data_IF_745248249212
#
_entry.id   IF_745248249212
#
_cell.length_a   1.000
_cell.length_b   1.000
_cell.length_c   1.000
_cell.angle_alpha   90.00
_cell.angle_beta   90.00
_cell.angle_gamma   90.00
#
_symmetry.space_group_name_H-M   'P 1'
#
loop_
_entity.id
_entity.type
_entity.pdbx_description
1 polymer ?
#
# COMPACT_ATOMS: atom_id res chain seq x y z
N UNK A 1 8.30 -5.02 -12.63
CA UNK A 1 7.68 -3.69 -12.71
C UNK A 1 9.17 -2.62 -12.29
N UNK A 2 9.23 -1.24 -13.01
CA UNK A 2 9.74 -0.38 -12.08
C UNK A 2 8.63 0.94 -12.07
N UNK A 3 9.17 1.31 -10.53
CA UNK A 3 8.56 2.73 -9.87
C UNK A 3 9.63 3.74 -10.68
N UNK A 4 8.70 4.81 -10.94
CA UNK A 4 9.65 6.46 -11.78
C UNK A 4 9.09 7.04 -10.55
N UNK A 5 9.40 8.11 -9.89
CA UNK A 5 9.25 8.87 -8.87
C UNK A 5 9.69 10.24 -9.49
N UNK A 6 8.56 11.22 -9.49
CA UNK A 6 8.28 11.94 -10.17
C UNK A 6 7.80 13.16 -9.41
N UNK A 7 8.15 14.52 -9.79
CA UNK A 7 7.55 15.42 -9.23
C UNK A 7 6.35 16.29 -10.51
N UNK A 8 5.47 16.66 -9.81
CA UNK A 8 5.07 17.21 -11.31
C UNK A 8 4.33 18.57 -10.74
N UNK A 9 4.53 19.53 -11.48
CA UNK A 9 3.88 21.35 -10.40
C UNK A 9 2.69 21.33 -10.91
N UNK A 10 2.18 20.43 -12.23
CA UNK A 10 0.58 20.96 -12.36
C UNK A 10 -0.29 19.85 -11.66
N UNK A 11 0.28 18.64 -10.89
CA UNK A 11 -0.46 17.98 -9.88
C UNK A 11 -0.15 18.75 -8.46
N UNK A 12 0.92 19.25 -8.26
CA UNK A 12 0.92 19.98 -6.95
C UNK A 12 0.04 20.97 -6.71
N UNK A 13 0.08 22.07 -7.52
CA UNK A 13 -1.10 22.55 -7.87
C UNK A 13 -1.87 22.71 -7.76
N UNK A 14 -3.10 21.07 -8.53
CA UNK A 14 -4.13 20.96 -8.38
C UNK A 14 -4.25 20.26 -6.66
N UNK A 15 -3.48 19.72 -6.29
CA UNK A 15 -3.76 19.60 -4.73
C UNK A 15 -3.72 20.41 -3.84
N UNK A 16 -2.58 21.54 -3.78
CA UNK A 16 -2.62 22.52 -3.17
C UNK A 16 -4.22 23.38 -3.09
N UNK A 17 -4.66 23.53 -4.69
CA UNK A 17 -6.17 24.44 -4.28
C UNK A 17 -6.92 23.92 -4.37
N UNK A 18 -6.97 22.26 -4.39
CA UNK A 18 -8.12 21.56 -3.57
C UNK A 18 -7.67 21.57 -1.96
N UNK A 19 -6.83 21.78 -1.53
CA UNK A 19 -6.52 21.99 0.23
C UNK A 19 -6.90 23.49 0.22
N UNK A 20 -7.01 24.60 -0.24
CA UNK A 20 -7.28 25.83 -0.16
C UNK A 20 -5.80 26.31 0.28
N UNK A 21 -5.09 25.95 -0.42
CA UNK A 21 -3.56 26.29 -0.03
C UNK A 21 -3.12 26.76 -1.36
N UNK A 22 -1.80 27.48 -1.45
CA UNK A 22 -0.99 28.89 -2.45
C UNK A 22 0.13 27.01 -2.61
N UNK A 23 0.59 27.63 -4.25
CA UNK A 23 1.67 26.98 -4.71
C UNK A 23 3.21 27.70 -3.81
N UNK A 24 3.94 26.64 -3.57
CA UNK A 24 5.48 27.23 -2.97
C UNK A 24 6.22 26.36 -3.40
N UNK A 25 7.21 27.20 -4.35
CA UNK A 25 8.54 26.54 -4.84
C UNK A 25 9.64 26.06 -3.64
N UNK A 26 9.21 26.48 -2.35
CA UNK A 26 10.42 26.04 -1.96
C UNK A 26 9.69 24.35 -1.36
N UNK A 27 8.80 23.70 -1.77
CA UNK A 27 7.84 22.47 -1.34
C UNK A 27 8.14 21.97 -2.51
N UNK A 28 8.47 22.36 -3.97
CA UNK A 28 8.46 21.99 -4.96
C UNK A 28 9.97 21.57 -4.97
N UNK A 29 11.07 22.33 -3.98
CA UNK A 29 12.96 21.73 -4.23
C UNK A 29 12.60 20.65 -3.05
N UNK A 30 11.87 21.13 -1.90
CA UNK A 30 11.88 19.80 -0.90
C UNK A 30 11.85 18.34 -1.47
N UNK A 31 10.67 18.06 -2.20
CA UNK A 31 10.03 17.03 -2.81
C UNK A 31 11.00 16.70 -3.92
N UNK A 32 11.73 17.53 -4.82
CA UNK A 32 12.86 17.24 -5.71
C UNK A 32 13.99 16.81 -4.63
N UNK A 33 14.62 17.19 -3.94
CA UNK A 33 15.33 16.83 -3.13
C UNK A 33 14.91 15.40 -2.42
N UNK A 34 13.79 15.14 -1.88
CA UNK A 34 13.49 14.29 -1.61
C UNK A 34 13.48 12.49 -2.09
N UNK A 35 12.87 12.53 -3.72
CA UNK A 35 12.87 11.88 -4.56
C UNK A 35 14.29 11.42 -5.16
N UNK A 36 15.37 11.99 -5.01
CA UNK A 36 16.96 11.99 -5.28
C UNK A 36 17.65 11.27 -4.17
N UNK A 37 17.08 11.59 -2.89
CA UNK A 37 17.24 10.39 -1.96
C UNK A 37 17.03 9.35 -1.92
N UNK A 38 15.39 9.51 -1.76
CA UNK A 38 14.75 8.13 -2.06
C UNK A 38 15.08 7.02 -2.64
N UNK A 39 14.79 7.52 -4.03
CA UNK A 39 14.85 6.80 -5.19
C UNK A 39 16.32 6.11 -5.15
N UNK A 40 17.70 6.32 -4.69
CA UNK A 40 18.67 5.87 -4.21
C UNK A 40 18.68 4.34 -3.00
N UNK A 41 18.02 4.73 -1.91
CA UNK A 41 17.19 3.56 -0.85
C UNK A 41 16.49 2.45 -1.85
N UNK A 42 15.57 2.96 -2.36
CA UNK A 42 14.51 2.17 -2.85
C UNK A 42 15.31 1.14 -4.51
N UNK A 43 16.09 1.82 -5.02
CA UNK A 43 16.40 0.91 -6.14
C UNK A 43 17.13 -0.47 -5.53
N UNK A 44 17.46 -0.12 -4.41
CA UNK A 44 18.34 -0.98 -3.57
C UNK A 44 17.28 -2.62 -3.17
N UNK A 45 16.02 -2.23 -2.94
CA UNK A 45 14.79 -2.98 -2.50
C UNK A 45 14.30 -3.64 -3.07
N UNK A 46 14.12 -2.72 -4.36
CA UNK A 46 12.19 -2.69 -5.48
C UNK A 46 12.31 -4.17 -5.68
N UNK A 47 13.76 -4.67 -6.25
CA UNK A 47 13.50 -5.84 -7.22
C UNK A 47 13.10 -7.60 -5.86
N UNK A 48 13.10 -6.17 -4.83
CA UNK A 48 12.68 -7.72 -3.70
C UNK A 48 11.66 -7.75 -2.71
N UNK A 49 11.38 -6.32 -2.67
CA UNK A 49 9.83 -5.94 -2.27
C UNK A 49 9.00 -6.51 -3.48
N UNK A 50 9.11 -5.95 -4.55
CA UNK A 50 8.19 -6.05 -5.76
C UNK A 50 7.74 -7.74 -5.98
N UNK A 51 8.79 -8.82 -5.83
CA UNK A 51 9.16 -9.92 -6.41
C UNK A 51 8.15 -10.80 -5.07
N UNK A 52 8.21 -10.47 -3.79
CA UNK A 52 7.55 -10.58 -2.47
C UNK A 52 6.42 -10.05 -2.69
N UNK A 53 6.27 -8.99 -3.21
CA UNK A 53 4.59 -8.78 -3.25
C UNK A 53 4.10 -9.95 -4.09
N UNK A 54 4.22 -9.76 -5.27
CA UNK A 54 3.97 -10.99 -6.34
C UNK A 54 3.76 -12.54 -5.48
N UNK A 55 4.77 -12.57 -5.05
CA UNK A 55 4.99 -14.31 -4.57
C UNK A 55 3.97 -14.50 -3.30
N UNK A 56 3.97 -12.95 -2.58
CA UNK A 56 2.65 -13.45 -1.85
C UNK A 56 1.13 -13.27 -1.94
N UNK A 57 1.06 -12.45 -2.97
CA UNK A 57 -0.27 -12.07 -3.04
C UNK A 57 -0.79 -13.57 -3.81
N UNK A 58 -0.27 -14.11 -5.24
CA UNK A 58 -0.46 -14.67 -6.00
C UNK A 58 -0.63 -14.27 -7.27
N UNK A 59 -0.46 -12.28 -7.47
CA UNK A 59 -0.53 -11.78 -8.47
C UNK A 59 0.26 -11.57 -9.35
N UNK A 60 0.81 -10.62 -10.39
CA UNK A 60 1.82 -10.78 -11.15
C UNK A 60 1.21 -8.33 -11.39
N UNK A 61 2.51 -7.75 -11.15
CA UNK A 61 2.67 -6.10 -11.45
C UNK A 61 2.72 -6.27 -13.17
N UNK A 62 1.77 -5.86 -13.74
CA UNK A 62 1.57 -5.38 -15.32
C UNK A 62 2.10 -4.88 -16.20
N UNK A 63 2.70 -3.38 -14.84
CA UNK A 63 2.93 -2.39 -15.87
C UNK A 63 3.94 -1.52 -15.36
N UNK A 64 5.08 -0.86 -15.37
CA UNK A 64 5.23 0.28 -14.72
C UNK A 64 4.31 1.09 -13.91
N UNK A 65 5.15 1.86 -13.21
CA UNK A 65 3.83 2.73 -12.55
C UNK A 65 4.70 3.94 -11.78
N UNK A 66 4.44 5.50 -12.25
CA UNK A 66 4.55 6.34 -12.09
C UNK A 66 4.44 6.86 -10.03
N UNK A 67 4.90 7.13 -9.69
CA UNK A 67 4.91 7.37 -8.14
C UNK A 67 5.03 9.19 -7.86
N UNK A 68 4.49 9.61 -7.11
CA UNK A 68 3.95 10.89 -7.50
C UNK A 68 4.60 11.56 -5.98
N UNK A 69 5.81 12.12 -5.67
CA UNK A 69 5.98 12.46 -4.94
C UNK A 69 6.02 14.48 -4.50
N UNK A 70 5.03 14.77 -3.51
CA UNK A 70 4.82 15.78 -2.79
C UNK A 70 4.65 15.62 -1.38
N UNK A 71 5.20 17.46 -1.43
CA UNK A 71 5.52 17.74 0.06
C UNK A 71 4.10 17.56 1.25
N UNK A 72 3.08 18.12 0.65
CA UNK A 72 2.03 18.70 1.20
C UNK A 72 0.64 17.61 0.66
N UNK A 73 0.20 16.83 1.45
CA UNK A 73 -0.92 16.34 0.97
C UNK A 73 -2.23 15.89 2.25
N UNK A 74 -2.97 15.99 2.54
CA UNK A 74 -4.03 15.47 3.64
C UNK A 74 -3.56 13.88 4.32
N UNK A 75 -3.25 13.02 3.07
CA UNK A 75 -3.34 11.48 3.66
C UNK A 75 -1.46 11.70 3.59
N UNK A 76 -0.87 10.45 3.91
CA UNK A 76 0.65 9.65 3.67
C UNK A 76 0.87 9.74 2.62
N UNK A 77 0.03 8.60 1.86
CA UNK A 77 -0.10 7.87 0.44
C UNK A 77 -1.43 7.95 -0.02
N UNK A 78 -1.40 7.70 -1.50
CA UNK A 78 -2.44 7.55 -2.36
C UNK A 78 -2.14 6.53 -3.51
N UNK A 79 -2.96 5.35 -3.79
CA UNK A 79 -2.34 4.54 -4.82
C UNK A 79 -3.09 4.92 -6.15
N UNK A 80 -3.76 5.72 -6.43
CA UNK A 80 -4.35 5.81 -7.72
C UNK A 80 -4.40 7.51 -7.95
N UNK A 81 -3.71 8.27 -8.56
CA UNK A 81 -2.34 8.11 -9.14
C UNK A 81 -1.31 8.10 -8.00
N UNK A 82 -0.48 6.82 -8.18
CA UNK A 82 0.57 6.50 -7.12
C UNK A 82 1.35 8.07 -6.29
N UNK A 83 0.85 8.11 -4.97
CA UNK A 83 1.52 9.40 -4.57
C UNK A 83 1.69 8.88 -3.26
N UNK A 84 3.34 9.53 -3.00
CA UNK A 84 4.01 9.43 -1.16
C UNK A 84 4.42 10.74 -0.91
N UNK A 85 3.30 11.34 0.36
CA UNK A 85 3.88 12.13 1.12
C UNK A 85 5.54 12.36 1.35
N UNK A 86 6.28 13.50 1.21
CA UNK A 86 7.91 13.75 1.58
C UNK A 86 7.30 13.92 3.07
N UNK A 87 8.43 12.84 3.57
CA UNK A 87 8.54 12.53 5.14
C UNK A 87 9.87 12.58 5.77
N UNK A 88 9.76 12.88 6.86
CA UNK A 88 11.40 12.78 7.15
C UNK A 88 12.00 11.17 7.49
N UNK A 89 11.00 10.38 7.82
CA UNK A 89 11.17 8.79 8.25
C UNK A 89 10.96 8.06 6.33
N UNK A 90 12.62 8.26 6.13
CA UNK A 90 12.50 7.05 4.82
C UNK A 90 12.02 5.47 5.44
N UNK A 91 12.07 4.96 6.51
CA UNK A 91 11.44 3.72 6.83
C UNK A 91 9.98 3.35 6.40
N UNK A 92 9.10 5.23 6.95
CA UNK A 92 7.82 4.90 6.93
C UNK A 92 7.00 4.99 5.51
N UNK A 93 8.02 6.20 4.85
CA UNK A 93 8.22 6.19 3.32
C UNK A 93 7.42 4.74 2.46
N UNK A 94 9.07 3.97 3.11
CA UNK A 94 8.86 2.75 2.11
C UNK A 94 7.94 1.77 2.60
N UNK A 95 7.23 2.07 3.72
CA UNK A 95 6.07 0.83 4.73
C UNK A 95 4.89 1.72 3.58
N UNK A 96 4.56 2.74 3.82
CA UNK A 96 3.82 3.37 3.22
C UNK A 96 3.59 2.96 1.46
N UNK A 97 4.46 3.17 0.66
CA UNK A 97 4.96 2.88 -0.30
C UNK A 97 4.61 1.00 -0.90
N UNK A 98 5.19 0.20 -0.01
CA UNK A 98 4.67 -1.65 0.05
C UNK A 98 3.43 -1.18 0.16
N UNK A 99 2.39 -0.73 1.20
CA UNK A 99 0.98 -0.37 1.24
C UNK A 99 0.15 -0.44 -0.03
N UNK A 100 0.98 0.99 -0.65
CA UNK A 100 0.12 1.10 -1.92
C UNK A 100 0.64 0.39 -3.00
N UNK A 101 1.48 -0.17 -2.95
CA UNK A 101 2.04 -1.12 -4.12
C UNK A 101 1.33 -2.32 -4.03
N UNK A 102 0.25 -2.37 -2.82
CA UNK A 102 -0.56 -3.61 -2.76
C UNK A 102 -1.67 -3.36 -2.85
N UNK A 103 -2.14 -2.29 -2.67
CA UNK A 103 -3.79 -1.82 -3.81
C UNK A 103 -3.04 -1.64 -5.17
N UNK A 104 -2.30 -1.26 -5.90
CA UNK A 104 -2.13 -1.18 -7.26
C UNK A 104 -1.89 -2.94 -7.59
N UNK A 105 -1.38 -3.72 -6.98
CA UNK A 105 -0.99 -5.15 -7.77
C UNK A 105 -2.39 -6.24 -7.54
N UNK A 106 -3.05 -5.74 -6.80
CA UNK A 106 -4.82 -6.08 -6.13
C UNK A 106 -5.54 -5.38 -7.53
N UNK A 107 -5.66 -3.87 -7.82
CA UNK A 107 -5.99 -3.37 -9.05
C UNK A 107 -5.70 -3.50 -10.27
N UNK A 108 -5.07 -4.15 -10.71
CA UNK A 108 -4.25 -4.40 -12.04
C UNK A 108 -4.83 -5.59 -12.48
N UNK A 109 -5.16 -6.53 -11.18
CA UNK A 109 -5.42 -7.90 -11.45
C UNK A 109 -6.60 -8.12 -11.83
N UNK A 110 -7.30 -8.74 -13.05
CA UNK A 110 -8.52 -9.09 -13.44
C UNK A 110 -9.09 -10.16 -12.46
N UNK A 111 -7.82 -11.29 -11.99
CA UNK A 111 -8.34 -12.31 -11.04
C UNK A 111 -9.01 -11.36 -9.77
N UNK A 112 -8.47 -10.15 -9.50
CA UNK A 112 -9.19 -9.62 -8.14
C UNK A 112 -10.73 -9.17 -8.08
N UNK A 113 -10.94 -9.65 -9.32
CA UNK A 113 -12.85 -9.72 -9.29
C UNK A 113 -13.36 -10.89 -8.56
N UNK A 114 -12.66 -11.93 -8.50
CA UNK A 114 -13.30 -13.10 -7.64
C UNK A 114 -12.66 -13.18 -6.75
N UNK A 115 -11.80 -12.51 -5.85
CA UNK A 115 -11.61 -12.08 -4.50
C UNK A 115 -12.58 -11.08 -4.00
N UNK A 116 -13.24 -10.05 -5.04
CA UNK A 116 -14.16 -8.85 -4.46
C UNK A 116 -15.32 -9.83 -4.26
N UNK A 117 -15.73 -10.78 -5.16
CA UNK A 117 -16.65 -11.75 -5.24
C UNK A 117 -16.85 -12.07 -4.23
N UNK A 118 -15.78 -13.20 -3.54
CA UNK A 118 -15.35 -13.54 -2.18
C UNK A 118 -15.66 -13.10 -1.24
N UNK A 119 -14.95 -11.73 -1.19
CA UNK A 119 -15.03 -11.12 0.11
C UNK A 119 -16.56 -10.70 0.18
N UNK A 120 -17.50 -10.26 -0.83
CA UNK A 120 -18.66 -9.55 -0.84
C UNK A 120 -19.79 -10.30 0.10
N UNK A 121 -19.27 -11.82 -0.48
CA UNK A 121 -19.66 -13.00 -0.07
C UNK A 121 -20.04 -13.37 1.65
N UNK A 122 -18.76 -13.39 1.46
CA UNK A 122 -18.37 -13.77 3.16
C UNK A 122 -18.57 -12.45 3.96
N UNK A 123 -18.56 -10.88 3.73
CA UNK A 123 -18.98 -9.88 4.91
C UNK A 123 -19.69 -8.96 4.25
N UNK A 124 -21.18 -9.81 3.89
CA UNK A 124 -22.32 -8.63 3.16
C UNK A 124 -22.17 -7.10 3.46
N UNK A 125 -22.41 -7.13 4.84
CA UNK A 125 -22.38 -6.04 5.57
C UNK A 125 -21.43 -5.21 5.90
N UNK A 126 -20.20 -5.26 5.30
CA UNK A 126 -19.31 -4.70 5.61
C UNK A 126 -18.76 -3.95 4.23
N UNK A 127 -18.40 -2.78 4.77
CA UNK A 127 -18.15 -1.20 3.40
C UNK A 127 -16.70 -1.68 2.64
N UNK A 128 -16.99 -1.37 1.58
CA UNK A 128 -15.74 -1.46 0.22
C UNK A 128 -14.29 -1.27 0.89
N UNK A 129 -14.42 -0.68 2.08
CA UNK A 129 -12.72 -0.14 2.95
C UNK A 129 -12.56 -1.39 3.05
N UNK A 130 -13.14 -1.79 4.52
CA UNK A 130 -12.78 -2.81 4.97
C UNK A 130 -12.49 -4.37 4.83
N UNK A 131 -13.27 -4.68 3.19
CA UNK A 131 -13.42 -5.72 2.46
C UNK A 131 -11.90 -5.32 2.10
N UNK A 132 -11.09 -4.52 1.50
CA UNK A 132 -9.86 -4.38 0.68
C UNK A 132 -8.61 -4.32 1.37
N UNK A 133 -9.36 -3.74 2.83
CA UNK A 133 -7.58 -3.19 3.49
C UNK A 133 -7.69 -5.27 4.14
N UNK A 134 -8.79 -5.64 4.67
CA UNK A 134 -8.65 -6.97 4.85
C UNK A 134 -7.69 -8.19 4.29
N UNK A 135 -7.94 -8.00 2.82
CA UNK A 135 -6.94 -8.66 2.09
C UNK A 135 -5.41 -7.96 1.91
N UNK A 136 -5.58 -6.82 1.75
CA UNK A 136 -4.31 -6.02 1.66
C UNK A 136 -3.36 -6.07 3.05
N UNK A 137 -3.86 -6.31 4.46
CA UNK A 137 -3.44 -6.17 5.51
C UNK A 137 -2.96 -7.68 5.69
N UNK A 138 -3.29 -8.66 4.80
CA UNK A 138 -3.05 -9.84 5.41
C UNK A 138 -1.53 -10.40 4.32
N UNK A 139 -1.75 -9.22 3.06
CA UNK A 139 -0.82 -9.43 2.54
C UNK A 139 0.45 -8.38 2.82
N UNK A 140 0.30 -7.52 3.34
CA UNK A 140 0.80 -6.59 3.70
C UNK A 140 2.44 -6.91 5.04
N UNK A 141 1.23 -7.53 5.85
CA UNK A 141 1.62 -8.16 6.76
C UNK A 141 2.71 -9.21 6.30
N UNK A 142 2.21 -10.04 5.72
CA UNK A 142 3.57 -11.35 5.30
C UNK A 142 4.87 -10.89 4.12
N UNK A 143 4.44 -9.98 3.89
CA UNK A 143 5.43 -9.29 2.68
C UNK A 143 6.51 -8.76 3.95
N UNK A 144 6.37 -7.86 4.64
CA UNK A 144 7.04 -7.01 5.70
C UNK A 144 7.38 -8.10 6.67
N UNK A 145 6.77 -8.85 7.03
CA UNK A 145 7.67 -10.04 7.90
C UNK A 145 8.59 -10.68 7.03
N UNK A 146 8.37 -10.91 5.94
CA UNK A 146 9.50 -12.16 5.10
C UNK A 146 10.52 -11.14 4.84
N UNK A 147 10.42 -9.92 4.36
CA UNK A 147 11.46 -9.05 3.52
C UNK A 147 12.45 -8.59 5.41
N UNK A 148 11.75 -7.99 6.48
CA UNK A 148 12.41 -7.22 7.53
C UNK A 148 12.24 -7.96 8.68
N UNK A 149 11.79 -9.27 8.57
CA UNK A 149 12.05 -10.40 9.99
C UNK A 149 10.51 -9.75 10.77
N UNK A 150 10.37 -11.18 11.39
CA UNK A 150 9.30 -11.64 12.20
C UNK A 150 8.38 -10.23 12.82
N UNK A 151 7.78 -9.78 13.62
CA UNK A 151 6.88 -8.64 14.04
C UNK A 151 6.99 -7.63 12.93
N UNK A 152 7.72 -7.28 12.07
CA UNK A 152 7.90 -5.83 11.69
C UNK A 152 6.80 -5.24 11.53
N UNK A 153 5.37 -5.60 10.57
CA UNK A 153 4.67 -5.00 10.58
C UNK A 153 3.93 -4.91 11.88
N UNK A 154 3.88 -5.24 13.22
CA UNK A 154 3.29 -5.07 14.09
C UNK A 154 4.11 -3.86 14.88
N UNK A 155 5.36 -3.55 14.43
CA UNK A 155 6.19 -2.28 14.80
C UNK A 155 5.51 -1.13 14.06
N UNK A 156 6.28 -1.74 13.05
CA UNK A 156 5.17 -0.35 11.88
C UNK A 156 4.10 0.22 12.38
N UNK A 157 2.97 -0.60 12.52
CA UNK A 157 1.61 -0.28 13.17
C UNK A 157 1.56 0.75 14.28
N UNK A 158 2.32 0.54 15.30
CA UNK A 158 2.23 1.16 16.48
C UNK A 158 3.17 2.52 16.51
N UNK A 159 3.76 2.11 15.31
CA UNK A 159 4.42 3.48 15.16
C UNK A 159 3.55 4.77 13.87
N UNK A 160 3.01 4.16 13.64
CA UNK A 160 1.55 4.82 12.79
C UNK A 160 0.34 5.59 13.55
N UNK A 161 0.72 6.67 13.48
CA UNK A 161 -0.25 7.82 14.82
C UNK A 161 -1.72 7.78 13.60
N UNK A 162 -2.28 6.97 12.36
CA UNK A 162 -3.51 7.60 11.80
C UNK A 162 -4.54 6.49 12.17
N UNK A 163 -4.06 5.42 12.93
CA UNK A 163 -5.06 3.85 12.96
C UNK A 163 -5.66 4.51 13.99
N UNK A 164 -6.48 5.49 13.47
CA UNK A 164 -8.20 5.57 14.82
C UNK A 164 -9.46 4.66 13.95
N UNK A 165 -10.10 4.05 14.99
CA UNK A 165 -10.82 2.61 14.56
C UNK A 165 -10.98 2.21 13.60
N UNK A 166 -10.08 0.80 13.32
CA UNK A 166 -10.21 -0.44 12.99
C UNK A 166 -10.15 -1.79 13.68
N UNK A 167 -10.77 -1.34 15.10
CA UNK A 167 -10.70 -3.04 15.98
C UNK A 167 -10.87 -3.76 15.34
N UNK A 168 -12.40 -3.80 14.48
CA UNK A 168 -13.36 -5.02 13.80
C UNK A 168 -12.45 -5.50 12.75
N UNK A 169 -11.64 -4.67 12.20
CA UNK A 169 -10.94 -5.21 10.73
C UNK A 169 -9.76 -5.69 11.82
N UNK A 170 -8.89 -5.00 12.48
CA UNK A 170 -8.09 -6.14 13.17
C UNK A 170 -7.91 -6.82 14.39
N UNK A 171 -9.26 -7.40 14.47
CA UNK A 171 -9.55 -8.56 14.93
C UNK A 171 -10.39 -9.77 13.77
N UNK A 172 -10.67 -9.38 12.89
CA UNK A 172 -10.53 -10.21 11.87
C UNK A 172 -9.22 -10.66 11.50
N UNK A 173 -8.38 -9.92 10.64
CA UNK A 173 -7.62 -9.55 10.16
C UNK A 173 -6.76 -10.61 10.99
N UNK A 174 -6.53 -10.96 12.24
CA UNK A 174 -5.82 -11.61 13.60
C UNK A 174 -6.13 -13.01 13.50
N UNK A 175 -7.72 -13.17 13.61
CA UNK A 175 -8.05 -14.16 13.01
C UNK A 175 -7.78 -15.41 11.72
N UNK A 176 -7.42 -13.88 10.72
CA UNK A 176 -7.13 -15.16 9.54
C UNK A 176 -5.82 -15.21 9.29
N UNK A 177 -4.78 -13.92 9.53
CA UNK A 177 -2.99 -14.30 9.23
C UNK A 177 -3.06 -15.43 9.75
N UNK A 178 -2.96 -16.00 10.77
CA UNK A 178 -2.03 -17.02 11.08
C UNK A 178 -2.01 -18.63 10.32
N UNK A 179 -3.27 -18.85 9.41
CA UNK A 179 -3.52 -19.90 8.24
C UNK A 179 -3.30 -19.41 7.00
N UNK A 180 -3.00 -17.97 6.84
CA UNK A 180 -2.30 -17.48 5.88
C UNK A 180 -0.99 -17.72 5.28
N UNK A 181 -0.61 -18.72 4.02
CA UNK A 181 0.56 -19.08 3.53
C UNK A 181 0.74 -18.06 2.61
N UNK A 182 0.66 -18.28 1.22
CA UNK A 182 0.31 -17.57 0.12
C UNK A 182 -0.48 -17.71 -0.92
N UNK A 183 -0.64 -16.67 -1.92
CA UNK A 183 -2.39 -16.86 -2.46
C UNK A 183 -3.26 -16.28 -2.10
N UNK A 184 -3.73 -15.21 -1.98
CA UNK A 184 -4.83 -14.06 -1.26
C UNK A 184 -6.47 -14.94 -2.10
N UNK A 185 -5.97 -15.32 -3.13
CA UNK A 185 -7.63 -15.43 -3.67
C UNK A 185 -7.84 -16.83 -3.61
N UNK A 186 -6.79 -18.32 -3.82
CA UNK A 186 -7.24 -19.38 -2.88
C UNK A 186 -7.24 -19.41 -1.55
N UNK A 187 -6.77 -18.51 -0.72
CA UNK A 187 -6.72 -18.88 0.65
C UNK A 187 -8.11 -18.06 1.07
N UNK A 188 -9.04 -17.25 0.50
CA UNK A 188 -10.24 -16.74 1.02
C UNK A 188 -11.02 -17.64 -0.06
N UNK A 189 -10.66 -18.22 -1.17
CA UNK A 189 -11.51 -19.44 -1.59
C UNK A 189 -11.54 -20.59 -0.75
N UNK A 190 -10.57 -21.03 -0.13
CA UNK A 190 -10.92 -22.22 0.49
C UNK A 190 -11.54 -22.37 1.95
N UNK A 191 -11.83 -21.30 2.18
CA UNK A 191 -12.01 -20.98 3.37
C UNK A 191 -13.46 -21.03 3.25
N UNK A 192 -14.17 -20.71 1.96
CA UNK A 192 -15.74 -20.81 2.00
C UNK A 192 -16.27 -22.13 1.41
N UNK A 193 -15.62 -23.05 0.82
CA UNK A 193 -15.24 -24.38 0.65
C UNK A 193 -15.62 -24.87 2.17
N UNK A 194 -14.81 -25.13 3.26
CA UNK A 194 -15.10 -25.42 4.51
C UNK A 194 -16.08 -25.03 5.44
N UNK A 195 -16.80 -24.04 4.35
CA UNK A 195 -18.35 -23.99 5.92
C UNK A 195 -19.31 -24.49 4.69
#
# INVERSE_FOLDING_TARGET
>A
MKLQFLYSPAYDRMLMSLMGQTYDWIKEAKAKSFIKKFEKEWIKEEKGITKEIEKVSGLKFRKNVDCFVIEDMVYVALSNPLTIKVHKSMRQVRNNLIHELIHIILTQNKKSIKLIKILNKSYPKKDPFYKTHLALFIIERKVMDNLYGKNYFERAIKEDEEVEDMQELREEFNKLYPHFKKDIIDFFERRITQK
#
